data_IF_743256263299
#
_entry.id   IF_743256263299
#
_cell.length_a   1.000
_cell.length_b   1.000
_cell.length_c   1.000
_cell.angle_alpha   90.00
_cell.angle_beta   90.00
_cell.angle_gamma   90.00
#
_symmetry.space_group_name_H-M   'P 1'
#
loop_
_entity.id
_entity.type
_entity.pdbx_description
1 polymer ?
#
# COMPACT_ATOMS: atom_id res chain seq x y z
N UNK A 1 -2.61 -22.47 26.72
CA UNK A 1 -2.75 -20.86 27.17
C UNK A 1 -2.01 -20.08 26.50
N UNK A 2 -2.48 -19.46 25.10
CA UNK A 2 -1.33 -19.55 24.00
C UNK A 2 -2.33 -18.90 22.88
N UNK A 3 -3.43 -18.09 23.04
CA UNK A 3 -3.83 -17.45 22.10
C UNK A 3 -3.96 -15.81 22.67
N UNK A 4 -3.88 -15.13 23.49
CA UNK A 4 -3.29 -13.83 23.62
C UNK A 4 -1.87 -13.77 23.37
N UNK A 5 -1.47 -14.74 22.37
CA UNK A 5 0.24 -15.05 21.78
C UNK A 5 0.79 -13.84 21.37
N UNK A 6 -0.11 -13.46 20.13
CA UNK A 6 0.52 -12.90 18.89
C UNK A 6 -0.29 -12.02 18.83
N UNK A 7 -1.40 -11.21 18.77
CA UNK A 7 -2.17 -10.03 18.55
C UNK A 7 -1.70 -9.32 19.38
N UNK A 8 -1.65 -8.97 20.31
CA UNK A 8 -1.00 -8.48 21.70
C UNK A 8 -0.15 -8.06 21.02
N UNK A 9 1.32 -8.94 20.95
CA UNK A 9 2.65 -8.43 20.86
C UNK A 9 3.15 -8.00 19.33
N UNK A 10 2.13 -7.99 18.12
CA UNK A 10 2.07 -7.41 17.19
C UNK A 10 1.42 -5.84 17.64
N UNK A 11 0.31 -5.95 18.19
CA UNK A 11 -0.16 -4.85 18.67
C UNK A 11 0.98 -3.70 19.49
N UNK A 12 1.74 -4.43 20.31
CA UNK A 12 2.55 -3.34 20.69
C UNK A 12 3.44 -2.85 19.48
N UNK A 13 4.19 -3.90 18.78
CA UNK A 13 5.04 -3.58 17.68
C UNK A 13 5.06 -2.71 16.71
N UNK A 14 3.23 -2.25 16.11
CA UNK A 14 2.33 -1.56 15.70
C UNK A 14 2.40 -0.03 16.29
N UNK A 15 2.43 -0.10 17.79
CA UNK A 15 2.24 1.13 18.59
C UNK A 15 4.00 1.56 18.66
N UNK A 16 4.85 0.61 19.27
CA UNK A 16 6.87 1.21 18.94
C UNK A 16 6.75 1.92 17.91
N UNK A 17 6.66 1.53 16.09
CA UNK A 17 6.62 2.21 15.05
C UNK A 17 6.02 3.69 15.03
N UNK A 18 4.65 3.39 15.76
CA UNK A 18 4.32 4.87 15.66
C UNK A 18 4.62 5.72 16.62
N UNK A 19 5.50 5.29 17.52
CA UNK A 19 6.24 6.04 18.65
C UNK A 19 7.40 6.54 17.89
N UNK A 20 8.07 5.79 17.19
CA UNK A 20 9.88 6.23 16.71
C UNK A 20 9.68 7.86 16.16
N UNK A 21 10.87 8.23 15.78
CA UNK A 21 11.38 9.19 15.33
C UNK A 21 10.72 9.21 13.50
N UNK A 22 10.40 11.08 13.70
CA UNK A 22 10.51 10.60 11.86
C UNK A 22 11.74 10.37 11.30
N UNK A 23 13.09 10.72 11.79
CA UNK A 23 14.16 10.06 11.06
C UNK A 23 14.11 8.45 11.27
N UNK A 24 13.73 7.92 11.95
CA UNK A 24 13.87 6.68 11.94
C UNK A 24 12.78 6.03 10.99
N UNK A 25 11.76 6.75 11.28
CA UNK A 25 10.62 5.72 10.15
C UNK A 25 11.02 6.14 8.97
N UNK A 26 11.45 7.31 8.65
CA UNK A 26 11.87 7.68 7.11
C UNK A 26 12.85 6.24 6.86
N UNK A 27 13.59 5.97 7.24
CA UNK A 27 14.66 5.04 6.80
C UNK A 27 13.86 3.74 6.30
N UNK A 28 12.77 3.48 6.85
CA UNK A 28 11.72 2.19 6.45
C UNK A 28 11.03 2.69 4.85
N UNK A 29 11.23 3.99 4.42
CA UNK A 29 10.68 3.95 2.96
C UNK A 29 11.43 4.53 2.05
N UNK A 30 12.93 5.53 2.77
CA UNK A 30 13.70 6.09 1.59
C UNK A 30 14.33 5.45 0.79
N UNK A 31 15.01 4.20 1.18
CA UNK A 31 15.24 3.11 -0.27
C UNK A 31 14.32 2.99 -0.73
N UNK A 32 13.21 2.49 -0.41
CA UNK A 32 12.08 2.11 -1.81
C UNK A 32 11.87 3.01 -2.25
N UNK A 33 11.48 4.41 -1.97
CA UNK A 33 11.05 5.74 -2.41
C UNK A 33 12.77 6.07 -3.28
N UNK A 34 13.62 5.96 -3.48
CA UNK A 34 14.41 6.21 -4.36
C UNK A 34 14.50 5.49 -5.78
N UNK A 35 14.11 4.04 -5.27
CA UNK A 35 13.63 3.28 -6.29
C UNK A 35 12.78 3.38 -7.43
N UNK A 36 11.28 3.49 -6.23
CA UNK A 36 9.97 4.40 -6.98
C UNK A 36 10.30 5.78 -8.01
N UNK A 37 11.12 6.45 -7.51
CA UNK A 37 11.94 7.95 -8.07
C UNK A 37 12.43 8.24 -8.94
N UNK A 38 13.20 6.62 -9.71
CA UNK A 38 14.03 6.18 -10.58
C UNK A 38 12.83 5.48 -11.66
N UNK A 39 12.20 4.62 -11.14
CA UNK A 39 11.01 4.19 -12.15
C UNK A 39 10.27 5.13 -12.91
N UNK A 40 10.08 5.91 -12.07
CA UNK A 40 8.91 7.59 -12.02
C UNK A 40 9.56 8.05 -13.21
N UNK A 41 10.71 8.85 -13.00
CA UNK A 41 11.84 9.15 -13.91
C UNK A 41 12.08 8.17 -15.16
N UNK A 42 12.27 7.47 -15.35
CA UNK A 42 12.51 5.97 -16.75
C UNK A 42 11.37 5.93 -17.40
N UNK A 43 10.04 6.04 -16.59
CA UNK A 43 9.09 5.70 -17.30
C UNK A 43 8.60 7.06 -17.77
N UNK A 44 8.60 8.09 -17.40
CA UNK A 44 8.14 9.46 -17.84
C UNK A 44 9.00 9.70 -18.95
N UNK A 45 10.01 9.36 -19.47
CA UNK A 45 11.01 9.48 -20.75
C UNK A 45 10.39 8.98 -21.50
N UNK A 46 10.05 7.93 -21.57
CA UNK A 46 9.30 7.26 -23.03
C UNK A 46 7.90 8.11 -23.38
N UNK A 47 7.17 8.54 -22.27
CA UNK A 47 5.83 9.25 -22.41
C UNK A 47 6.19 10.50 -23.16
N UNK A 48 7.28 11.14 -22.39
CA UNK A 48 7.41 12.64 -23.72
C UNK A 48 8.00 12.40 -24.41
N UNK A 49 8.57 11.17 -25.53
CA UNK A 49 8.91 11.34 -26.78
C UNK A 49 7.63 10.93 -27.47
N UNK A 50 6.88 9.53 -27.25
CA UNK A 50 5.65 8.77 -27.43
C UNK A 50 4.33 10.34 -27.58
N UNK A 51 4.32 11.15 -26.51
CA UNK A 51 3.20 11.88 -26.24
C UNK A 51 3.42 13.33 -26.65
N UNK A 52 4.43 14.13 -26.61
CA UNK A 52 5.03 15.02 -26.32
C UNK A 52 4.97 15.83 -25.35
N UNK A 53 4.72 15.53 -24.31
CA UNK A 53 4.14 15.57 -23.45
C UNK A 53 5.78 16.05 -22.80
N UNK A 54 5.31 17.76 -21.44
CA UNK A 54 6.08 17.83 -20.65
C UNK A 54 6.65 16.95 -19.81
N UNK A 55 8.09 17.61 -18.83
CA UNK A 55 8.47 16.34 -18.15
C UNK A 55 7.45 16.31 -17.08
N UNK A 56 7.14 17.41 -16.87
CA UNK A 56 6.67 17.67 -15.44
C UNK A 56 5.04 16.83 -15.42
N UNK A 57 4.38 17.16 -16.60
CA UNK A 57 2.92 16.26 -17.09
C UNK A 57 3.16 14.81 -16.76
N UNK A 58 4.51 14.34 -18.18
CA UNK A 58 4.46 13.03 -17.69
C UNK A 58 4.81 12.26 -16.05
N UNK A 59 5.59 12.59 -15.56
CA UNK A 59 5.80 12.66 -14.60
C UNK A 59 4.44 12.70 -13.79
N UNK A 60 4.36 13.54 -13.58
CA UNK A 60 2.57 13.80 -12.99
C UNK A 60 2.02 12.36 -13.15
N UNK A 61 1.47 12.14 -14.21
CA UNK A 61 0.75 11.03 -14.56
C UNK A 61 1.00 9.84 -14.37
N UNK A 62 2.45 9.20 -14.50
CA UNK A 62 3.20 8.24 -14.64
C UNK A 62 2.87 7.75 -12.63
N UNK A 63 3.68 9.23 -11.61
CA UNK A 63 3.35 8.95 -10.44
C UNK A 63 2.08 8.83 -10.12
N UNK A 64 1.03 9.36 -10.78
CA UNK A 64 -0.28 8.93 -10.58
C UNK A 64 -0.63 7.50 -10.76
N UNK A 65 -0.48 7.10 -12.06
CA UNK A 65 -1.21 5.77 -12.18
C UNK A 65 0.26 4.49 -10.60
N UNK A 66 1.39 5.10 -10.50
CA UNK A 66 1.68 4.22 -9.39
C UNK A 66 0.90 4.23 -8.42
N UNK A 67 0.79 5.82 -7.77
CA UNK A 67 -0.13 5.57 -6.68
C UNK A 67 -1.51 4.96 -7.05
N UNK A 68 -1.87 4.81 -7.75
CA UNK A 68 -3.44 4.25 -7.90
C UNK A 68 -3.15 2.54 -7.70
N UNK A 69 -1.98 2.17 -8.32
CA UNK A 69 -1.24 1.02 -8.40
C UNK A 69 -1.04 0.01 -6.66
N UNK A 70 -0.19 1.39 -5.98
CA UNK A 70 0.57 1.26 -4.75
C UNK A 70 -0.96 1.21 -3.96
N UNK A 71 -2.36 2.22 -4.19
CA UNK A 71 -3.20 2.03 -3.05
C UNK A 71 -3.92 0.52 -3.35
N UNK A 72 -4.12 0.11 -4.50
CA UNK A 72 -4.75 -1.18 -4.55
C UNK A 72 -3.86 -2.04 -4.21
N UNK A 73 -2.48 -2.24 -4.13
CA UNK A 73 -2.03 -2.95 -3.44
C UNK A 73 -1.49 -3.57 -2.09
N UNK A 74 -2.16 -1.60 -1.24
CA UNK A 74 -2.30 -1.80 0.60
C UNK A 74 -3.65 -2.64 0.47
N UNK A 75 -4.60 -2.22 -0.37
CA UNK A 75 -6.15 -2.84 -0.36
C UNK A 75 -5.80 -4.68 -0.12
N UNK A 76 -5.11 -4.96 -1.58
CA UNK A 76 -4.50 -6.38 -1.38
C UNK A 76 -3.75 -7.07 -0.15
N UNK A 77 -2.93 -6.56 0.19
CA UNK A 77 -2.05 -6.89 1.49
C UNK A 77 -3.16 -6.95 3.04
N UNK A 78 -4.28 -5.90 2.90
CA UNK A 78 -5.21 -6.17 4.07
C UNK A 78 -5.59 -7.25 3.65
N UNK A 79 -6.27 -7.21 2.87
CA UNK A 79 -6.92 -8.56 2.47
C UNK A 79 -6.33 -10.12 3.20
N UNK A 80 -5.42 -10.02 2.52
CA UNK A 80 -4.19 -10.96 2.49
C UNK A 80 -4.05 -11.42 4.10
N UNK A 81 -3.89 -10.23 4.92
CA UNK A 81 -3.18 -9.96 6.31
C UNK A 81 -4.61 -10.71 7.24
N UNK A 82 -5.88 -10.65 6.88
CA UNK A 82 -7.00 -11.14 7.21
C UNK A 82 -7.27 -12.37 6.78
N UNK A 83 -6.90 -12.57 5.81
CA UNK A 83 -7.45 -14.05 5.59
C UNK A 83 -6.21 -15.31 5.89
N UNK A 84 -4.84 -14.74 6.92
CA UNK A 84 -4.19 -15.22 7.82
C UNK A 84 -4.35 -14.97 8.74
N UNK A 85 -5.44 -14.86 9.45
CA UNK A 85 -6.47 -14.54 10.63
C UNK A 85 -5.71 -13.77 11.53
N UNK A 86 -4.61 -12.06 11.19
CA UNK A 86 -4.68 -11.36 11.57
C UNK A 86 -6.18 -10.12 12.07
N UNK A 87 -5.97 -9.58 13.01
CA UNK A 87 -6.89 -8.77 13.45
C UNK A 87 -7.69 -7.46 12.56
N UNK A 88 -8.75 -7.33 12.07
CA UNK A 88 -8.87 -5.94 12.00
C UNK A 88 -8.69 -5.04 12.35
N UNK A 89 -8.19 -4.73 14.06
CA UNK A 89 -7.89 -3.69 14.82
C UNK A 89 -6.01 -3.62 14.12
N UNK A 90 -5.40 -5.11 14.33
CA UNK A 90 -4.06 -4.31 13.91
C UNK A 90 -3.55 -4.41 12.19
N UNK A 91 -4.45 -4.77 11.52
CA UNK A 91 -4.55 -4.65 10.04
C UNK A 91 -4.98 -3.03 9.68
N UNK A 92 -6.01 -2.53 10.43
CA UNK A 92 -6.42 -0.72 10.81
C UNK A 92 -5.01 -0.14 11.38
N UNK A 93 -4.71 -0.15 12.12
CA UNK A 93 -3.54 0.36 12.65
C UNK A 93 -2.47 0.26 11.74
N UNK A 94 -1.63 -0.79 11.35
CA UNK A 94 -0.78 -0.76 10.42
C UNK A 94 -0.81 0.08 8.78
N UNK A 95 -2.42 0.11 8.32
CA UNK A 95 -2.95 1.30 7.41
C UNK A 95 -2.94 2.36 7.80
N UNK A 96 -2.59 2.62 9.12
CA UNK A 96 -2.69 4.13 9.38
C UNK A 96 -4.10 4.98 9.63
N UNK A 97 -5.18 3.49 10.02
CA UNK A 97 -6.62 3.98 9.76
C UNK A 97 -6.93 3.28 11.02
N UNK A 98 -7.97 4.35 11.28
CA UNK A 98 -9.00 4.18 12.49
C UNK A 98 -10.11 2.48 12.04
N UNK A 99 -10.20 1.76 13.54
CA UNK A 99 -10.54 0.69 13.68
C UNK A 99 -11.96 0.67 12.89
N UNK A 100 -12.44 2.13 13.09
CA UNK A 100 -13.85 2.76 12.38
C UNK A 100 -13.84 2.71 11.02
N UNK A 101 -12.80 3.33 10.40
CA UNK A 101 -12.71 3.91 9.22
C UNK A 101 -12.13 2.43 8.61
N UNK A 102 -11.54 1.54 8.79
CA UNK A 102 -10.82 0.07 7.78
C UNK A 102 -11.58 -0.37 6.90
N UNK A 103 -13.03 -0.32 7.57
CA UNK A 103 -14.00 -0.62 6.46
C UNK A 103 -14.41 0.07 5.26
N UNK A 104 -14.23 1.34 5.73
CA UNK A 104 -14.25 2.52 4.68
C UNK A 104 -13.08 2.79 3.79
N UNK A 105 -11.43 2.26 3.74
CA UNK A 105 -10.43 2.36 3.51
C UNK A 105 -10.62 1.33 2.31
N UNK A 106 -10.95 -0.03 2.89
CA UNK A 106 -10.81 -1.27 2.47
C UNK A 106 -11.69 -1.56 2.48
N UNK A 107 -12.91 -1.21 1.24
CA UNK A 107 -14.42 -2.06 0.99
C UNK A 107 -14.53 -3.35 0.75
N UNK A 108 -13.12 -4.08 0.28
CA UNK A 108 -13.24 -5.61 0.34
C UNK A 108 -13.16 -6.12 1.42
N UNK A 109 -12.80 -5.99 2.75
CA UNK A 109 -12.54 -6.81 3.61
C UNK A 109 -14.22 -6.95 3.89
N UNK A 110 -15.64 -6.18 3.55
CA UNK A 110 -17.03 -6.55 3.73
C UNK A 110 -17.55 -7.61 3.31
N UNK A 111 -17.39 -8.44 3.98
CA UNK A 111 -18.00 -10.10 4.03
C UNK A 111 -18.45 -10.70 2.90
N UNK A 112 -20.02 -9.84 2.22
CA UNK A 112 -20.88 -10.19 0.84
C UNK A 112 -20.64 -9.43 -0.17
N UNK A 113 -19.75 -9.25 -0.94
CA UNK A 113 -19.54 -8.44 -2.09
C UNK A 113 -18.59 -8.96 -3.13
N UNK A 114 -19.11 -8.81 -4.50
CA UNK A 114 -18.38 -9.53 -5.45
C UNK A 114 -16.91 -9.08 -5.63
N UNK A 115 -16.00 -9.01 -5.50
CA UNK A 115 -14.59 -8.76 -5.39
C UNK A 115 -14.43 -8.19 -6.82
N UNK A 116 -14.26 -7.11 -7.30
CA UNK A 116 -14.35 -6.68 -8.49
C UNK A 116 -12.74 -6.57 -8.45
N UNK A 117 -12.25 -6.76 -9.92
CA UNK A 117 -10.62 -7.08 -10.22
C UNK A 117 -10.37 -5.65 -9.78
N UNK A 118 -8.94 -5.51 -9.36
CA UNK A 118 -8.00 -4.27 -8.74
C UNK A 118 -6.91 -4.12 -10.13
N UNK A 119 -6.51 -2.97 -9.85
CA UNK A 119 -5.15 -2.63 -10.75
C UNK A 119 -4.05 -3.28 -10.77
N UNK A 120 -3.62 -3.67 -9.21
CA UNK A 120 -2.75 -4.31 -8.95
C UNK A 120 -2.84 -6.07 -9.28
N UNK A 121 -3.97 -6.59 -9.58
CA UNK A 121 -4.65 -7.79 -10.33
C UNK A 121 -4.27 -8.06 -11.47
N UNK A 122 -4.50 -6.77 -12.18
CA UNK A 122 -4.22 -6.31 -13.75
C UNK A 122 -2.49 -6.28 -13.90
N UNK A 123 -1.82 -5.54 -13.14
CA UNK A 123 -0.51 -5.52 -12.75
C UNK A 123 0.29 -6.99 -12.92
N UNK A 124 -0.17 -7.66 -11.83
CA UNK A 124 0.45 -8.95 -11.06
C UNK A 124 0.22 -9.58 -12.65
N UNK A 125 -0.88 -9.84 -13.17
CA UNK A 125 -0.87 -10.75 -14.05
C UNK A 125 0.14 -10.31 -15.60
N UNK A 126 0.35 -9.16 -15.69
CA UNK A 126 1.47 -8.48 -16.82
C UNK A 126 2.72 -8.97 -16.65
N UNK A 127 3.11 -9.35 -15.26
CA UNK A 127 4.37 -9.83 -14.91
C UNK A 127 4.26 -11.45 -14.99
N UNK A 128 3.51 -12.36 -15.38
CA UNK A 128 3.18 -13.63 -15.34
C UNK A 128 3.41 -14.31 -16.79
#
# INVERSE_FOLDING_TARGET
MERMSDNTSQRKALQQLESESDYDRITYYQKPFMVLWAAVQEASSELQDDYALSPELAQLWVAEQIRKVSDSLVDRLAETALAHGESKSNVARAAGASPANALRRFPRLKTDGPHERTLIDDVLDSLE
#
